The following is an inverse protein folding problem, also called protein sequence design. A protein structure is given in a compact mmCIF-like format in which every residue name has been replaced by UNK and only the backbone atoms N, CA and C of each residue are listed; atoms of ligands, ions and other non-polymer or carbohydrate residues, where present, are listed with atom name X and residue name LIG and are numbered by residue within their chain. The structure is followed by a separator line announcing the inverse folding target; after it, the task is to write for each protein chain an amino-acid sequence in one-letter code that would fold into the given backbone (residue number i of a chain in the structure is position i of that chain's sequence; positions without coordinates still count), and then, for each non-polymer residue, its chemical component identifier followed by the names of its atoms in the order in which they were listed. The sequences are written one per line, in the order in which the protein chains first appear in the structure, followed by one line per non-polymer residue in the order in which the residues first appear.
data_IF_023255293759
#
_entry.id   IF_023255293759
#
_cell.length_a   1.000
_cell.length_b   1.000
_cell.length_c   1.000
_cell.angle_alpha   90.00
_cell.angle_beta   90.00
_cell.angle_gamma   90.00
#
_symmetry.space_group_name_H-M   'P 1'
#
loop_
_entity.id
_entity.type
_entity.pdbx_description
1 polymer ?
#
# COMPACT_ATOMS: atom_id res chain seq x y z
N UNK A 1 -1.28 -15.67 -21.62
CA UNK A 1 -0.54 -14.53 -21.50
C UNK A 1 -1.32 -13.54 -20.36
N UNK A 2 -0.07 -13.42 -19.10
CA UNK A 2 -0.55 -12.92 -18.28
C UNK A 2 -0.54 -11.14 -19.06
N UNK A 3 -1.56 -10.73 -17.89
CA UNK A 3 -2.07 -9.33 -18.55
C UNK A 3 -1.31 -8.23 -17.72
N UNK A 4 -0.62 -7.79 -18.92
CA UNK A 4 0.30 -6.49 -17.79
C UNK A 4 -0.30 -5.16 -17.37
N UNK A 5 -1.41 -5.57 -16.75
CA UNK A 5 -2.70 -4.53 -16.57
C UNK A 5 -2.53 -4.09 -15.10
N UNK A 6 -2.43 -4.54 -14.21
CA UNK A 6 -2.68 -4.01 -12.98
C UNK A 6 -1.82 -3.51 -12.17
N UNK A 7 -0.41 -2.99 -13.52
CA UNK A 7 0.72 -1.99 -12.37
C UNK A 7 -0.14 -0.88 -11.30
N UNK A 8 -0.81 -0.28 -11.25
CA UNK A 8 -1.62 0.75 -10.35
C UNK A 8 -1.90 0.09 -9.33
N UNK A 9 -2.56 -1.24 -9.07
CA UNK A 9 -3.33 -1.99 -8.14
C UNK A 9 -1.56 -2.69 -7.49
N UNK A 10 -0.74 -3.14 -8.19
CA UNK A 10 0.23 -3.83 -7.80
C UNK A 10 1.41 -3.28 -7.12
N UNK A 11 1.10 -1.36 -7.29
CA UNK A 11 2.26 -0.97 -6.80
C UNK A 11 1.37 -0.06 -5.21
N UNK A 12 -0.02 -0.09 -5.18
CA UNK A 12 -0.88 -0.30 -3.76
C UNK A 12 -0.26 -0.71 -2.56
N UNK A 13 -0.26 -2.20 -2.92
CA UNK A 13 0.63 -2.75 -1.49
C UNK A 13 1.78 -1.77 -0.87
N UNK A 14 2.29 -2.02 -1.58
CA UNK A 14 3.87 -1.41 -1.19
C UNK A 14 3.75 0.23 -0.93
N UNK A 15 2.77 1.01 -1.41
CA UNK A 15 2.86 2.16 -0.97
C UNK A 15 2.02 2.13 -0.33
N UNK A 16 0.78 1.37 0.52
CA UNK A 16 0.13 1.19 1.37
C UNK A 16 0.92 0.98 2.38
N UNK A 17 1.70 -0.29 2.90
CA UNK A 17 2.33 -1.14 3.68
C UNK A 17 3.62 0.81 3.80
N UNK A 18 4.22 0.96 2.76
CA UNK A 18 5.17 2.18 3.36
C UNK A 18 4.91 3.68 3.83
N UNK A 19 3.33 3.50 3.64
CA UNK A 19 2.64 4.34 4.55
C UNK A 19 2.41 4.25 5.53
N UNK A 20 1.84 2.88 6.11
CA UNK A 20 1.22 2.15 7.28
C UNK A 20 2.76 2.50 8.25
N UNK A 21 3.74 1.86 7.71
CA UNK A 21 5.30 2.21 8.45
C UNK A 21 6.16 3.62 8.46
N UNK A 22 5.27 4.66 7.68
CA UNK A 22 5.62 5.95 7.68
C UNK A 22 7.19 6.22 7.04
N UNK A 23 7.36 5.50 6.27
CA UNK A 23 9.05 5.54 5.59
C UNK A 23 8.50 6.05 4.34
N UNK A 24 8.99 7.62 4.16
CA UNK A 24 8.82 8.15 3.33
C UNK A 24 9.52 8.21 1.81
N UNK A 25 10.91 7.58 2.39
CA UNK A 25 12.13 7.31 1.77
C UNK A 25 11.92 6.33 0.60
N UNK A 26 10.90 5.15 1.16
CA UNK A 26 10.42 4.10 0.19
C UNK A 26 9.03 4.25 -0.66
N UNK A 27 8.12 5.59 -0.02
CA UNK A 27 7.24 6.46 -0.72
C UNK A 27 7.90 6.83 -2.20
N UNK A 28 8.87 7.71 -1.73
CA UNK A 28 10.05 8.33 -2.80
C UNK A 28 10.22 7.67 -3.68
N UNK A 29 10.68 6.58 -3.44
CA UNK A 29 11.07 5.77 -4.25
C UNK A 29 10.40 5.08 -5.50
N UNK A 30 8.81 4.66 -4.59
CA UNK A 30 7.77 3.50 -5.43
C UNK A 30 7.04 4.89 -6.43
N UNK A 31 6.90 5.83 -5.92
CA UNK A 31 6.98 7.31 -6.95
C UNK A 31 7.95 7.47 -7.92
N UNK A 32 8.90 7.39 -7.65
CA UNK A 32 9.85 7.39 -8.95
C UNK A 32 9.86 5.84 -10.17
N UNK A 33 9.92 5.15 -9.46
CA UNK A 33 9.99 3.89 -10.01
C UNK A 33 8.38 4.01 -10.78
N UNK A 34 7.26 4.48 -10.25
CA UNK A 34 5.76 4.45 -10.93
C UNK A 34 5.76 5.32 -12.41
N UNK A 35 6.55 6.77 -11.89
CA UNK A 35 6.50 7.34 -13.26
C UNK A 35 7.44 6.97 -14.35
N UNK A 36 8.74 6.10 -13.68
CA UNK A 36 9.69 5.50 -14.87
C UNK A 36 8.70 4.41 -15.97
N UNK A 37 7.93 3.76 -15.21
CA UNK A 37 7.01 2.68 -16.06
C UNK A 37 5.82 3.97 -16.98
N UNK A 38 5.53 5.31 -16.02
CA UNK A 38 4.53 5.81 -16.97
C UNK A 38 5.60 6.36 -18.43
N UNK A 39 6.55 6.92 -17.70
CA UNK A 39 7.40 7.62 -19.28
C UNK A 39 7.94 6.52 -19.86
N UNK A 40 8.03 5.18 -19.39
CA UNK A 40 8.57 4.20 -20.46
C UNK A 40 7.85 3.76 -21.01
N UNK A 41 6.56 3.63 -21.08
CA UNK A 41 5.39 2.85 -21.85
C UNK A 41 4.69 4.49 -22.59
N UNK A 42 4.99 4.65 -23.95
CA UNK A 42 4.67 5.40 -24.55
C UNK A 42 3.68 5.53 -25.14
N UNK A 43 2.78 4.08 -24.61
CA UNK A 43 1.39 3.68 -24.94
C UNK A 43 0.42 3.43 -23.28
N UNK A 44 0.59 4.48 -22.86
CA UNK A 44 -0.72 4.67 -21.37
C UNK A 44 -1.53 5.51 -22.06
N UNK A 45 -2.37 5.21 -23.22
CA UNK A 45 -3.31 5.40 -24.03
C UNK A 45 -4.22 5.49 -22.73
N UNK A 46 -5.74 6.28 -23.29
CA UNK A 46 -6.78 6.62 -22.15
C UNK A 46 -7.72 5.03 -22.66
N UNK A 47 -7.23 3.99 -23.52
CA UNK A 47 -7.77 2.77 -23.65
C UNK A 47 -7.14 1.55 -22.72
N UNK A 48 -5.93 1.77 -21.85
CA UNK A 48 -5.12 0.85 -21.37
C UNK A 48 -5.44 1.52 -19.70
N UNK A 49 -5.93 2.60 -19.01
CA UNK A 49 -6.49 2.71 -18.00
C UNK A 49 -7.67 2.62 -17.62
N UNK A 50 -8.79 2.87 -18.90
CA UNK A 50 -9.76 2.75 -18.91
C UNK A 50 -10.47 0.52 -18.61
N UNK A 51 -9.11 0.01 -18.68
CA UNK A 51 -9.91 -1.44 -18.69
C UNK A 51 -9.21 -1.97 -17.47
N UNK A 52 -8.74 -0.93 -16.21
CA UNK A 52 -7.75 -1.03 -15.11
C UNK A 52 -9.04 -0.61 -14.37
N UNK A 53 -9.15 -2.24 -13.18
CA UNK A 53 -10.02 -2.09 -11.95
C UNK A 53 -9.19 -1.22 -10.63
N UNK A 54 -9.81 -0.07 -10.73
CA UNK A 54 -8.46 0.85 -9.44
C UNK A 54 -10.08 0.99 -8.36
N UNK A 55 -9.27 0.73 -7.34
CA UNK A 55 -9.81 0.58 -5.82
C UNK A 55 -10.07 1.42 -5.36
N UNK A 56 -11.48 1.90 -4.41
CA UNK A 56 -11.81 2.89 -3.54
C UNK A 56 -10.37 3.01 -2.75
N UNK A 57 -9.87 2.19 -1.98
CA UNK A 57 -8.70 2.30 -0.96
C UNK A 57 -7.43 2.81 -2.25
N UNK A 58 -6.92 2.52 -3.25
CA UNK A 58 -5.97 3.08 -3.98
C UNK A 58 -6.49 4.36 -4.26
N UNK A 59 -7.53 4.88 -4.06
CA UNK A 59 -7.69 6.44 -4.04
C UNK A 59 -7.66 7.12 -2.79
N UNK A 60 -8.03 6.62 -1.88
CA UNK A 60 -7.66 6.68 -0.17
C UNK A 60 -6.45 7.18 -0.35
N UNK A 61 -5.03 5.93 -0.99
CA UNK A 61 -4.19 5.54 -0.42
C UNK A 61 -3.27 6.92 -0.97
N UNK A 62 -3.63 7.35 -2.01
CA UNK A 62 -2.97 8.29 -3.45
C UNK A 62 -3.47 10.12 -2.58
N UNK A 63 -4.82 10.17 -1.73
CA UNK A 63 -5.25 10.89 -1.66
C UNK A 63 -4.13 11.43 0.45
N UNK A 64 -4.17 10.44 0.79
CA UNK A 64 -3.56 10.09 2.25
C UNK A 64 -1.76 10.66 1.85
N UNK A 65 -1.01 9.96 0.82
CA UNK A 65 0.12 10.38 0.57
C UNK A 65 0.07 12.05 0.00
N UNK A 66 -0.70 12.55 -0.62
CA UNK A 66 -0.82 14.07 -1.25
C UNK A 66 -1.21 15.16 -0.14
N UNK A 67 -1.51 14.37 1.19
CA UNK A 67 -2.24 15.42 2.38
C UNK A 67 -0.72 15.12 3.50
N UNK A 68 -0.13 13.95 3.20
CA UNK A 68 1.26 14.16 3.58
C UNK A 68 2.44 14.48 3.54
N UNK A 69 2.67 14.72 2.22
CA UNK A 69 4.10 14.93 1.48
C UNK A 69 4.12 16.18 0.72
N UNK A 70 2.75 16.26 0.41
CA UNK A 70 2.06 17.39 -0.33
C UNK A 70 1.72 17.01 -1.78
N UNK A 71 1.99 15.65 -2.31
CA UNK A 71 1.94 15.26 -3.73
C UNK A 71 1.94 13.98 -4.00
N UNK A 72 1.07 13.95 -4.75
CA UNK A 72 0.72 12.15 -5.20
C UNK A 72 0.76 12.51 -6.92
N UNK A 73 1.98 11.85 -7.62
CA UNK A 73 2.53 12.22 -8.79
C UNK A 73 1.40 11.33 -9.92
N UNK A 74 0.30 10.58 -9.20
CA UNK A 74 -0.70 9.72 -10.27
C UNK A 74 -1.97 10.12 -9.76
N UNK A 75 -1.94 11.16 -9.12
CA UNK A 75 -3.24 11.17 -8.54
C UNK A 75 -4.52 11.40 -8.56
N UNK A 76 -4.10 12.51 -10.20
CA UNK A 76 -5.01 13.28 -11.11
C UNK A 76 -5.68 11.78 -11.96
N UNK A 77 -4.37 10.98 -12.49
CA UNK A 77 -4.95 10.11 -13.53
C UNK A 77 -5.49 9.04 -12.53
N UNK A 78 -5.49 8.61 -11.08
CA UNK A 78 -6.27 7.37 -10.65
C UNK A 78 -7.45 8.14 -10.37
N UNK A 79 -8.06 9.11 -10.51
CA UNK A 79 -9.45 9.64 -10.34
C UNK A 79 -10.02 9.88 -11.41
N UNK A 80 -9.47 10.18 -12.47
CA UNK A 80 -9.83 10.19 -14.12
C UNK A 80 -10.22 8.71 -14.37
N UNK A 81 -9.71 7.65 -13.59
CA UNK A 81 -10.11 6.36 -14.39
C UNK A 81 -10.45 5.46 -13.01
N UNK A 82 -10.95 6.04 -11.64
CA UNK A 82 -11.12 5.11 -10.43
C UNK A 82 -12.71 5.33 -10.52
N UNK A 83 -13.26 4.63 -9.57
CA UNK A 83 -14.65 4.70 -9.30
C UNK A 83 -14.93 5.84 -8.26
N UNK A 84 -14.38 6.39 -7.65
CA UNK A 84 -13.87 7.43 -7.32
C UNK A 84 -13.81 7.12 -5.96
N UNK A 85 -13.94 7.98 -4.51
CA UNK A 85 -13.81 7.66 -3.22
C UNK A 85 -14.67 6.18 -2.79
N UNK A 86 -15.12 5.97 -3.29
CA UNK A 86 -16.63 4.45 -3.04
C UNK A 86 -16.99 5.08 -1.73
N UNK A 87 -16.68 4.07 -0.90
CA UNK A 87 -17.05 3.90 0.63
C UNK A 87 -16.72 4.79 1.51
N UNK A 88 -15.60 5.59 1.12
CA UNK A 88 -14.37 6.51 1.76
C UNK A 88 -14.73 7.99 1.55
N UNK A 89 -15.66 8.12 0.46
CA UNK A 89 -16.19 9.47 0.18
C UNK A 89 -16.33 10.38 1.97
N UNK A 90 -17.28 9.87 2.17
CA UNK A 90 -17.66 10.90 3.68
C UNK A 90 -16.00 11.11 4.21
N UNK A 91 -15.08 10.22 4.57
CA UNK A 91 -13.59 10.68 5.33
C UNK A 91 -13.07 11.81 4.33
N UNK A 92 -13.13 11.96 3.23
CA UNK A 92 -12.58 13.05 1.84
C UNK A 92 -13.62 14.08 2.38
N UNK A 93 -14.80 14.01 2.20
CA UNK A 93 -15.58 15.53 2.58
C UNK A 93 -15.28 15.70 4.03
N UNK A 94 -15.51 14.85 4.81
CA UNK A 94 -15.12 15.59 6.12
C UNK A 94 -13.81 15.79 6.81
N UNK A 95 -12.64 15.56 5.87
CA UNK A 95 -11.31 15.67 6.08
C UNK A 95 -10.85 16.40 7.08
N UNK A 96 -11.30 17.76 7.61
CA UNK A 96 -11.28 18.33 8.43
C UNK A 96 -11.13 18.37 9.85
N UNK A 97 -12.56 17.90 9.80
CA UNK A 97 -13.33 17.26 10.98
C UNK A 97 -14.11 16.52 10.59
N UNK A 98 -13.34 14.94 11.28
CA UNK A 98 -13.97 13.72 11.19
C UNK A 98 -14.95 13.21 12.45
N UNK A 99 -15.60 14.15 13.49
CA UNK A 99 -16.01 14.08 14.91
C UNK A 99 -17.32 14.29 14.26
N UNK A 100 -17.91 14.76 13.04
CA UNK A 100 -19.05 14.53 12.68
C UNK A 100 -19.63 13.14 11.94
N UNK A 101 -18.80 11.99 12.18
CA UNK A 101 -18.72 10.80 11.17
C UNK A 101 -19.50 10.00 12.57
N UNK A 102 -20.36 8.64 12.81
CA UNK A 102 -20.68 8.21 13.46
C UNK A 102 -19.80 6.98 13.57
N UNK A 103 -20.05 6.23 14.93
CA UNK A 103 -19.01 4.87 14.80
C UNK A 103 -19.95 4.10 13.99
N UNK A 104 -21.01 3.82 13.72
CA UNK A 104 -21.32 3.13 13.02
C UNK A 104 -21.02 2.63 11.00
N UNK A 105 -20.04 4.29 10.62
CA UNK A 105 -19.38 4.37 9.62
C UNK A 105 -17.96 4.08 9.94
N UNK A 106 -17.58 3.74 11.19
CA UNK A 106 -16.24 2.46 11.26
C UNK A 106 -16.47 1.48 11.03
N UNK A 107 -17.55 0.70 12.00
CA UNK A 107 -17.82 -0.64 11.97
C UNK A 107 -18.08 -0.93 10.24
N UNK A 108 -18.45 -0.11 9.50
CA UNK A 108 -19.01 -0.64 8.20
C UNK A 108 -17.66 -0.66 6.98
N UNK A 109 -17.01 0.54 7.81
CA UNK A 109 -15.40 0.24 6.61
C UNK A 109 -14.59 -0.63 7.26
N UNK A 110 -14.28 -1.57 8.27
CA UNK A 110 -13.90 -2.55 9.04
C UNK A 110 -14.51 -4.14 8.42
N UNK A 111 -15.94 -3.68 7.93
CA UNK A 111 -16.58 -4.98 7.40
C UNK A 111 -16.17 -4.84 5.75
N UNK A 112 -16.30 -3.49 5.12
CA UNK A 112 -15.60 -3.70 3.81
C UNK A 112 -14.41 -4.12 3.76
N UNK A 113 -13.12 -3.44 4.86
CA UNK A 113 -11.62 -4.30 4.85
C UNK A 113 -12.07 -6.13 4.80
N UNK A 114 -12.82 -6.50 5.69
CA UNK A 114 -13.34 -7.93 5.50
C UNK A 114 -13.44 -8.08 4.86
N UNK A 115 -14.77 -7.84 3.96
CA UNK A 115 -15.17 -8.49 2.78
C UNK A 115 -14.25 -8.82 1.34
N UNK A 116 -13.07 -7.44 1.57
CA UNK A 116 -12.38 -7.42 0.09
C UNK A 116 -10.88 -8.36 1.05
N UNK A 117 -11.04 -9.02 1.72
CA UNK A 117 -9.54 -10.41 2.13
C UNK A 117 -10.29 -11.52 1.26
N UNK A 118 -11.44 -11.49 0.57
CA UNK A 118 -11.44 -12.79 -0.43
C UNK A 118 -11.62 -14.06 0.59
N UNK A 119 -11.71 -13.96 2.05
CA UNK A 119 -12.05 -15.22 2.90
C UNK A 119 -13.41 -16.29 2.99
N UNK A 120 -14.29 -15.43 2.38
CA UNK A 120 -15.20 -16.06 1.68
C UNK A 120 -15.54 -17.64 1.29
N UNK A 121 -15.53 -18.86 1.70
CA UNK A 121 -15.15 -20.29 1.33
C UNK A 121 -16.95 -20.18 0.38
N UNK A 122 -16.48 -20.59 -0.74
CA UNK A 122 -17.48 -21.16 -1.50
C UNK A 122 -17.81 -19.93 -2.75
N UNK A 123 -17.88 -18.48 -2.87
CA UNK A 123 -18.42 -17.73 -3.41
C UNK A 123 -17.07 -17.13 -4.29
N UNK A 124 -17.45 -16.81 -5.73
CA UNK A 124 -16.59 -16.35 -6.37
C UNK A 124 -15.89 -14.94 -5.95
N UNK A 125 -14.49 -15.15 -5.62
CA UNK A 125 -13.48 -13.48 -5.16
C UNK A 125 -14.10 -12.54 -6.08
N UNK A 126 -15.33 -12.04 -5.50
CA UNK A 126 -15.77 -10.91 -6.06
C UNK A 126 -15.18 -9.54 -5.80
N UNK A 127 -14.10 -9.80 -4.83
CA UNK A 127 -13.33 -8.35 -3.82
C UNK A 127 -12.08 -8.82 -3.61
N UNK A 128 -11.04 -8.73 -4.07
CA UNK A 128 -9.56 -8.97 -3.57
C UNK A 128 -8.92 -8.01 -3.30
N UNK A 129 -9.67 -6.81 -3.06
CA UNK A 129 -8.80 -5.40 -2.49
C UNK A 129 -8.04 -5.60 -1.51
N UNK A 130 -8.23 -6.12 -0.19
CA UNK A 130 -6.99 -6.23 0.61
C UNK A 130 -6.45 -7.65 0.87
N UNK A 131 -6.44 -8.26 -0.21
CA UNK A 131 -5.67 -9.77 -0.38
C UNK A 131 -4.15 -9.16 0.41
N UNK A 132 -3.96 -8.40 -0.35
CA UNK A 132 -2.39 -8.52 0.36
C UNK A 132 -2.04 -7.27 1.95
N UNK A 133 -3.41 -7.62 2.29
CA UNK A 133 -3.08 -6.63 3.98
C UNK A 133 -3.38 -7.51 4.58
N UNK A 134 -4.18 -8.43 3.96
CA UNK A 134 -4.83 -9.74 5.12
C UNK A 134 -5.66 -8.97 6.30
N UNK A 135 -6.23 -9.20 7.46
CA UNK A 135 -6.79 -8.91 8.61
C UNK A 135 -6.16 -7.42 9.35
N UNK A 136 -5.13 -6.92 8.73
CA UNK A 136 -4.34 -5.47 8.93
C UNK A 136 -5.20 -4.12 7.79
N UNK A 137 -5.54 -3.49 8.65
CA UNK A 137 -6.90 -2.80 7.79
C UNK A 137 -5.77 -0.99 7.83
N UNK A 138 -4.30 -1.86 7.29
CA UNK A 138 -3.65 -0.35 6.66
C UNK A 138 -4.06 0.01 6.56
N UNK A 139 -5.05 0.88 5.03
CA UNK A 139 -5.53 2.00 4.76
C UNK A 139 -6.39 3.08 5.73
N UNK A 140 -7.00 2.01 6.71
CA UNK A 140 -7.35 2.94 8.29
C UNK A 140 -6.41 3.29 8.97
N UNK A 141 -5.36 2.66 9.52
CA UNK A 141 -4.03 2.67 10.19
C UNK A 141 -3.56 3.99 10.15
N UNK A 142 -3.17 4.28 8.29
CA UNK A 142 -2.48 5.02 7.78
C UNK A 142 -3.55 6.39 7.33
N UNK A 143 -4.79 6.40 7.39
CA UNK A 143 -5.51 7.56 7.57
C UNK A 143 -5.01 8.20 8.88
N UNK A 144 -5.29 7.28 10.25
CA UNK A 144 -4.94 7.70 11.16
C UNK A 144 -3.63 8.53 11.87
N UNK A 145 -2.48 8.01 10.84
CA UNK A 145 -1.17 8.24 10.77
C UNK A 145 -1.35 9.58 10.56
N UNK A 146 -1.20 9.43 9.30
CA UNK A 146 -1.58 10.57 8.43
C UNK A 146 -2.04 11.97 9.57
N UNK A 147 -3.45 12.04 9.74
CA UNK A 147 -4.28 12.80 10.42
C UNK A 147 -3.44 13.26 11.74
N UNK A 148 -2.61 12.40 12.48
CA UNK A 148 -1.60 12.74 13.51
C UNK A 148 -0.25 13.96 13.00
N UNK A 149 0.25 13.48 12.41
CA UNK A 149 0.61 14.22 10.86
C UNK A 149 0.86 15.15 10.74
N UNK A 150 -0.82 15.42 11.11
CA UNK A 150 -1.00 17.05 10.33
C UNK A 150 -1.59 17.56 11.64
N UNK A 151 -1.65 17.03 12.80
CA UNK A 151 -2.11 18.16 13.79
C UNK A 151 -3.32 17.47 13.64
N UNK A 152 -4.49 16.88 13.41
CA UNK A 152 -5.69 16.73 13.37
C UNK A 152 -6.03 16.09 13.39
N UNK A 153 -7.84 15.89 14.34
CA UNK A 153 -8.33 14.95 15.37
C UNK A 153 -7.89 13.42 14.29
N UNK A 154 -7.96 12.61 15.71
CA UNK A 154 -7.54 11.34 15.55
C UNK A 154 -8.65 10.08 15.71
N UNK A 155 -10.00 9.67 14.68
CA UNK A 155 -10.62 9.09 14.92
C UNK A 155 -10.51 8.03 15.94
N UNK A 156 -11.18 7.46 17.17
CA UNK A 156 -11.03 6.41 18.02
C UNK A 156 -11.68 5.24 17.37
N UNK A 157 -11.56 4.48 16.79
CA UNK A 157 -12.00 3.33 15.80
C UNK A 157 -12.42 2.00 16.78
N UNK A 158 -13.43 1.91 17.21
CA UNK A 158 -13.52 0.96 18.29
C UNK A 158 -14.30 -0.31 17.58
N UNK A 159 -13.53 -1.02 16.80
CA UNK A 159 -13.61 -1.90 16.68
C UNK A 159 -12.69 -3.70 16.70
N UNK A 160 -13.11 -4.79 16.58
CA UNK A 160 -11.95 -5.63 17.56
C UNK A 160 -10.99 -5.69 16.02
N UNK A 161 -11.21 -5.77 14.69
CA UNK A 161 -10.21 -5.50 14.36
C UNK A 161 -9.12 -4.87 14.26
N UNK A 162 -9.21 -3.69 15.27
CA UNK A 162 -7.62 -2.31 16.11
C UNK A 162 -7.49 -3.19 16.86
N UNK A 163 -8.23 -4.15 17.80
CA UNK A 163 -7.19 -4.40 19.18
C UNK A 163 -6.33 -5.42 18.99
N UNK A 164 -6.36 -5.78 17.58
CA UNK A 164 -5.48 -7.01 17.49
C UNK A 164 -3.94 -7.02 17.70
N UNK A 165 -3.04 -7.43 17.86
CA UNK A 165 -1.30 -7.12 17.93
C UNK A 165 -1.18 -6.81 16.51
N UNK A 166 -1.60 -7.60 15.82
CA UNK A 166 -1.55 -7.64 13.92
C UNK A 166 -1.49 -5.70 13.80
N UNK A 167 -2.89 -5.13 14.50
CA UNK A 167 -3.24 -4.11 14.16
C UNK A 167 -1.95 -2.64 14.23
N UNK A 168 -1.69 -3.04 15.68
CA UNK A 168 -0.43 -2.07 16.29
C UNK A 168 0.73 -2.00 15.09
N UNK A 169 0.61 -0.90 14.23
CA UNK A 169 1.86 -0.65 13.56
C UNK A 169 2.84 -1.16 14.22
N UNK A 170 3.56 -1.95 13.67
CA UNK A 170 5.46 -2.70 14.08
C UNK A 170 6.45 -1.05 14.12
N UNK A 171 6.66 -1.02 15.60
CA UNK A 171 7.61 0.26 15.79
C UNK A 171 8.69 -0.41 14.83
N UNK A 172 9.08 0.02 13.36
CA UNK A 172 10.72 -0.55 12.80
C UNK A 172 11.49 0.15 13.68
N UNK A 173 12.28 -0.51 14.00
CA UNK A 173 13.66 -0.49 15.14
C UNK A 173 14.46 0.82 14.54
N UNK A 174 14.78 1.57 15.21
CA UNK A 174 15.56 3.09 14.90
C UNK A 174 16.74 2.23 14.87
N UNK A 175 17.37 2.36 13.63
CA UNK A 175 18.79 1.68 13.11
C UNK A 175 18.56 0.51 12.26
N UNK A 176 17.51 0.34 11.50
CA UNK A 176 17.07 -0.25 10.48
C UNK A 176 17.84 0.07 9.12
N UNK A 177 18.90 -0.21 8.97
CA UNK A 177 19.47 0.76 7.73
C UNK A 177 19.42 -0.10 6.07
N UNK A 178 18.63 0.71 5.22
CA UNK A 178 18.61 -0.05 4.07
C UNK A 178 19.47 -0.33 3.29
N UNK A 179 20.73 -0.68 3.50
CA UNK A 179 22.01 -1.31 3.29
C UNK A 179 21.98 -2.71 3.61
N UNK A 180 21.51 -3.05 4.98
CA UNK A 180 21.29 -4.33 5.60
C UNK A 180 20.21 -5.18 4.87
N UNK A 181 19.15 -4.62 4.72
CA UNK A 181 17.57 -5.32 3.64
C UNK A 181 18.17 -6.24 2.12
N UNK A 182 19.12 -7.08 1.86
CA UNK A 182 20.04 -7.80 1.25
C UNK A 182 18.40 -8.43 0.47
N UNK A 183 17.30 -8.63 0.90
CA UNK A 183 15.71 -8.80 0.12
C UNK A 183 15.38 -8.09 -0.47
N UNK A 184 15.37 -6.70 -0.34
CA UNK A 184 14.95 -5.31 -0.40
C UNK A 184 16.28 -4.97 -1.60
N UNK A 185 17.16 -5.13 -1.47
CA UNK A 185 18.42 -4.80 -2.32
C UNK A 185 18.33 -5.57 -3.53
N UNK A 186 18.21 -7.14 -3.30
CA UNK A 186 17.84 -7.56 -4.81
C UNK A 186 16.37 -7.97 -5.64
N UNK A 187 15.54 -7.17 -4.99
CA UNK A 187 14.39 -6.90 -5.83
C UNK A 187 14.63 -5.75 -6.11
N UNK A 188 14.96 -4.58 -5.26
CA UNK A 188 15.23 -3.64 -6.68
C UNK A 188 16.11 -3.26 -7.16
N UNK A 189 17.35 -4.59 -7.36
CA UNK A 189 18.46 -4.71 -8.81
C UNK A 189 17.68 -5.57 -9.45
N UNK A 190 16.74 -6.60 -9.20
CA UNK A 190 16.30 -7.14 -9.87
C UNK A 190 15.04 -6.13 -10.82
N UNK A 191 14.66 -5.56 -10.24
CA UNK A 191 13.47 -4.36 -11.02
C UNK A 191 14.46 -3.38 -11.92
N UNK A 192 15.72 -2.93 -11.48
CA UNK A 192 16.14 -1.58 -12.11
C UNK A 192 17.18 -2.81 -13.26
N UNK A 193 17.12 -3.68 -13.25
CA UNK A 193 18.14 -4.57 -14.37
C UNK A 193 17.83 -5.53 -15.19
N UNK A 194 16.54 -6.01 -14.80
CA UNK A 194 15.70 -7.18 -15.38
C UNK A 194 16.17 -8.23 -15.44
N UNK A 195 16.89 -8.67 -14.08
CA UNK A 195 17.82 -9.73 -14.08
C UNK A 195 16.92 -10.41 -12.65
N UNK A 196 16.85 -11.46 -12.83
CA UNK A 196 16.67 -12.73 -12.40
C UNK A 196 17.84 -13.34 -12.28
N UNK A 197 17.82 -13.21 -10.03
CA UNK A 197 18.27 -14.08 -9.32
C UNK A 197 17.99 -15.53 -9.37
N UNK A 198 18.90 -16.34 -9.51
CA UNK A 198 18.71 -18.34 -9.12
C UNK A 198 18.88 -17.66 -7.30
N UNK A 199 18.41 -18.88 -7.03
CA UNK A 199 18.26 -19.14 -5.03
C UNK A 199 19.43 -18.73 -4.55
N UNK A 200 20.47 -19.69 -5.69
CA UNK A 200 22.03 -20.05 -4.92
C UNK A 200 22.72 -18.41 -5.19
N UNK A 201 22.52 -17.48 -6.42
CA UNK A 201 23.34 -16.42 -6.26
C UNK A 201 22.90 -15.34 -4.78
N UNK A 202 21.07 -15.40 -4.47
CA UNK A 202 20.76 -15.07 -3.31
C UNK A 202 21.65 -15.18 -2.36
N UNK A 203 21.23 -16.48 -1.72
CA UNK A 203 22.39 -17.18 -1.14
C UNK A 203 23.89 -16.75 -0.74
N UNK A 204 24.63 -16.14 -1.81
CA UNK A 204 25.73 -16.06 -1.85
C UNK A 204 25.62 -14.90 -1.49
N UNK A 205 25.16 -13.86 -1.91
CA UNK A 205 24.65 -12.44 -1.75
C UNK A 205 24.65 -12.08 -0.10
N UNK A 206 23.57 -13.08 0.56
CA UNK A 206 23.50 -13.07 1.82
C UNK A 206 24.45 -13.12 2.71
N UNK A 207 25.20 -14.63 2.39
CA UNK A 207 26.71 -14.71 3.04
C UNK A 207 27.37 -13.86 3.06
N UNK A 208 28.01 -13.18 2.06
CA UNK A 208 29.07 -12.20 1.78
C UNK A 208 28.33 -10.70 2.80
N UNK A 209 27.55 -10.80 2.72
CA UNK A 209 27.20 -9.39 3.60
C UNK A 209 26.97 -10.06 5.00
N UNK A 210 26.35 -11.11 5.50
CA UNK A 210 26.20 -11.30 6.95
C UNK A 210 27.26 -12.33 7.52
N UNK A 211 27.87 -12.86 7.18
CA UNK A 211 28.79 -13.81 7.23
C UNK A 211 28.12 -15.16 6.91
N UNK A 212 29.18 -16.40 7.19
CA UNK A 212 28.75 -17.67 7.26
C UNK A 212 27.94 -18.44 8.02
N UNK A 213 27.71 -17.50 9.06
CA UNK A 213 26.96 -18.19 10.65
C UNK A 213 25.95 -17.52 10.00
N UNK A 214 24.95 -17.04 9.24
CA UNK A 214 23.91 -17.05 8.98
C UNK A 214 22.64 -18.24 8.94
N UNK A 215 22.06 -18.97 9.90
CA UNK A 215 20.93 -19.91 9.56
C UNK A 215 19.84 -19.49 9.22
N UNK A 216 19.59 -19.54 8.31
CA UNK A 216 17.71 -19.27 7.48
C UNK A 216 17.14 -20.38 8.08
N UNK A 217 16.11 -19.75 8.71
CA UNK A 217 15.26 -20.71 9.32
C UNK A 217 14.10 -20.66 7.76
N UNK A 218 14.06 -21.71 6.76
CA UNK A 218 13.17 -21.72 5.90
C UNK A 218 11.86 -22.04 6.32
#
# INVERSE_FOLDING_TARGET
GHSNGDWVENIRGPLEYALYVERKDLIEQLFDYLLSILTNEKNLSDKYFRKQKIYASTQLVHFLLEKWLGYSPVKDLILNYGSGYGIYQRIIDNWKDLSQIENSYWDELCEYHLKGIGLQRGEKWENEEFLHSGMIPMELISLQKVRRHLGLDVPQIKNELFSTNMAKAPKIPTGYKKEMDVIFQMVFLTIQNRRKYTIEEVTELIKEKHGSDTQFII
#
